data_IF_776721159008
#
_entry.id   IF_776721159008
#
_cell.length_a   1.000
_cell.length_b   1.000
_cell.length_c   1.000
_cell.angle_alpha   90.00
_cell.angle_beta   90.00
_cell.angle_gamma   90.00
#
_symmetry.space_group_name_H-M   'P 1'
#
loop_
_entity.id
_entity.type
_entity.pdbx_description
1 polymer ?
#
# COMPACT_ATOMS: atom_id res chain seq x y z
N UNK A 1 16.74 32.37 15.36
CA UNK A 1 17.62 31.36 15.63
C UNK A 1 16.80 30.40 16.61
N UNK A 2 16.93 29.11 15.25
CA UNK A 2 15.66 27.98 15.18
C UNK A 2 16.67 26.91 15.97
N UNK A 3 16.12 26.37 17.19
CA UNK A 3 16.60 25.55 17.61
C UNK A 3 16.12 24.28 16.60
N UNK A 4 17.30 23.06 16.55
CA UNK A 4 17.15 21.93 15.64
C UNK A 4 17.02 21.93 14.15
N UNK A 5 18.19 22.06 13.81
CA UNK A 5 19.01 21.99 12.12
C UNK A 5 18.44 20.73 11.68
N UNK A 6 17.35 19.39 12.15
CA UNK A 6 17.55 17.87 12.07
C UNK A 6 16.15 17.84 12.11
N UNK A 7 15.27 18.44 12.35
CA UNK A 7 13.60 18.03 12.20
C UNK A 7 13.23 18.13 10.91
N UNK A 8 13.03 16.65 9.71
CA UNK A 8 12.40 17.00 8.47
C UNK A 8 11.50 18.04 8.43
N UNK A 9 11.07 18.57 7.44
CA UNK A 9 9.63 19.16 7.11
C UNK A 9 8.33 18.72 7.09
N UNK A 10 7.68 19.09 7.83
CA UNK A 10 6.56 18.27 7.47
C UNK A 10 5.56 17.93 6.65
N UNK A 11 5.26 17.35 5.95
CA UNK A 11 4.67 16.65 4.83
C UNK A 11 3.33 17.35 4.74
N UNK A 12 3.03 18.09 3.36
CA UNK A 12 1.70 18.61 3.26
C UNK A 12 0.82 17.90 2.36
N UNK A 13 -0.31 17.87 2.75
CA UNK A 13 -1.68 17.41 2.56
C UNK A 13 -2.05 16.46 3.20
N UNK A 14 -1.17 15.46 4.26
CA UNK A 14 -1.58 14.60 5.38
C UNK A 14 -1.93 14.87 6.28
N UNK A 15 -3.05 14.52 7.10
CA UNK A 15 -2.87 14.61 8.57
C UNK A 15 -2.46 13.13 9.12
N UNK A 16 -1.61 13.21 10.08
CA UNK A 16 -0.97 12.03 10.79
C UNK A 16 -1.52 12.00 12.37
N UNK A 17 -2.12 11.45 13.16
CA UNK A 17 -2.93 11.66 14.11
C UNK A 17 -2.43 10.64 15.55
N UNK A 18 -2.04 10.49 16.61
CA UNK A 18 -1.78 9.65 17.16
C UNK A 18 -3.06 8.54 17.53
N UNK A 19 -3.02 7.17 17.71
CA UNK A 19 -4.55 6.47 18.20
C UNK A 19 -4.11 6.33 19.96
N UNK A 20 -5.01 6.85 20.31
CA UNK A 20 -5.63 6.30 21.84
C UNK A 20 -5.02 4.65 21.97
N UNK A 21 -4.39 4.41 23.28
CA UNK A 21 -4.64 2.73 23.30
C UNK A 21 -5.70 2.23 23.40
N UNK A 22 -6.73 2.64 23.78
CA UNK A 22 -8.05 1.92 23.58
C UNK A 22 -8.39 1.51 21.39
N UNK A 23 -8.22 2.38 20.85
CA UNK A 23 -8.17 2.27 20.12
C UNK A 23 -7.27 1.78 18.87
N UNK A 24 -5.95 1.49 19.72
CA UNK A 24 -5.00 0.17 18.87
C UNK A 24 -5.70 -0.97 19.80
N UNK A 25 -6.01 -1.28 20.75
CA UNK A 25 -6.44 -2.34 21.26
C UNK A 25 -7.88 -2.91 20.21
N UNK A 26 -8.87 -2.14 19.35
CA UNK A 26 -9.87 -2.38 18.85
C UNK A 26 -8.98 -2.46 17.58
N UNK A 27 -8.41 -2.12 17.05
CA UNK A 27 -7.21 -2.63 15.69
C UNK A 27 -6.87 -4.28 16.16
N UNK A 28 -6.10 -3.92 17.10
CA UNK A 28 -5.98 -5.91 16.84
C UNK A 28 -6.92 -6.49 17.30
N UNK A 29 -8.18 -6.04 17.99
CA UNK A 29 -9.32 -7.08 18.27
C UNK A 29 -9.92 -7.07 17.01
N UNK A 30 -10.01 -6.55 15.92
CA UNK A 30 -11.04 -6.44 14.68
C UNK A 30 -10.33 -7.22 14.27
N UNK A 31 -8.74 -7.29 13.58
CA UNK A 31 -8.03 -7.95 12.79
C UNK A 31 -7.30 -9.26 13.19
N UNK A 32 -7.29 -9.65 14.95
CA UNK A 32 -5.96 -10.72 15.03
C UNK A 32 -7.10 -11.89 15.69
N UNK A 33 -8.15 -11.50 16.52
CA UNK A 33 -9.00 -11.90 17.11
C UNK A 33 -10.12 -12.19 16.69
N UNK A 34 -11.29 -10.88 15.84
CA UNK A 34 -12.25 -11.41 15.65
C UNK A 34 -12.02 -11.03 13.91
N UNK A 35 -11.38 -11.72 13.13
CA UNK A 35 -10.96 -11.63 11.80
C UNK A 35 -11.68 -10.56 11.10
N UNK A 36 -12.26 -9.57 11.30
CA UNK A 36 -13.03 -8.66 10.77
C UNK A 36 -12.74 -7.40 10.45
N UNK A 37 -13.47 -6.35 9.65
CA UNK A 37 -12.41 -5.40 8.88
C UNK A 37 -12.27 -4.35 10.17
N UNK A 38 -11.62 -3.98 9.52
CA UNK A 38 -11.12 -2.51 11.06
C UNK A 38 -11.91 -1.42 10.76
N UNK A 39 -12.68 -1.33 12.01
CA UNK A 39 -13.50 0.07 12.09
C UNK A 39 -12.80 1.45 12.59
N UNK A 40 -11.66 1.09 12.92
CA UNK A 40 -11.22 2.35 13.12
C UNK A 40 -10.31 2.97 11.57
N UNK A 41 -9.95 1.97 10.79
CA UNK A 41 -9.33 2.48 9.53
C UNK A 41 -10.76 2.75 8.79
N UNK A 42 -12.23 2.08 8.49
CA UNK A 42 -13.25 2.65 8.03
C UNK A 42 -14.26 4.33 8.75
N UNK A 43 -13.70 4.44 9.72
CA UNK A 43 -14.14 6.12 10.27
C UNK A 43 -13.45 6.84 9.65
N UNK A 44 -12.36 6.74 9.19
CA UNK A 44 -11.18 7.68 8.91
C UNK A 44 -11.55 7.82 6.99
N UNK A 45 -12.07 7.23 6.65
CA UNK A 45 -12.29 8.10 5.27
C UNK A 45 -13.73 7.17 4.58
N UNK A 46 -13.69 7.84 3.03
CA UNK A 46 -14.84 7.42 2.59
C UNK A 46 -15.26 5.31 2.79
N UNK A 47 -16.53 5.26 3.12
CA UNK A 47 -16.86 3.54 3.47
C UNK A 47 -16.85 2.85 1.86
N UNK A 48 -16.19 2.01 1.81
CA UNK A 48 -15.94 1.27 0.39
C UNK A 48 -14.11 1.05 0.00
N UNK A 49 -14.15 0.16 -0.35
CA UNK A 49 -13.01 -0.41 -1.14
C UNK A 49 -12.24 -1.64 -0.05
N UNK A 50 -11.48 -2.49 -0.73
CA UNK A 50 -10.97 -3.42 0.50
C UNK A 50 -9.66 -2.62 1.48
N UNK A 51 -9.57 -3.85 2.54
CA UNK A 51 -8.14 -3.41 3.36
C UNK A 51 -7.18 -4.68 2.97
N UNK A 52 -6.08 -4.24 3.16
CA UNK A 52 -5.13 -4.79 3.28
C UNK A 52 -3.96 -4.76 4.82
N UNK A 53 -3.63 -5.99 5.04
CA UNK A 53 -3.04 -5.95 6.37
C UNK A 53 -1.18 -6.31 6.16
N UNK A 54 -0.45 -5.53 6.45
CA UNK A 54 0.94 -5.93 6.57
C UNK A 54 1.62 -6.36 7.98
N UNK A 55 1.73 -7.07 8.60
CA UNK A 55 2.54 -7.15 10.19
C UNK A 55 3.75 -7.93 10.19
N UNK A 56 4.58 -7.38 10.70
CA UNK A 56 5.80 -7.89 10.98
C UNK A 56 5.99 -8.23 12.18
N UNK A 57 6.45 -9.04 12.42
CA UNK A 57 6.60 -9.93 14.10
C UNK A 57 8.15 -10.46 14.10
N UNK A 58 8.62 -10.70 15.10
CA UNK A 58 9.73 -11.35 15.34
C UNK A 58 10.22 -12.30 15.04
N UNK A 59 8.74 -13.38 14.71
CA UNK A 59 9.33 -14.85 14.31
C UNK A 59 8.67 -14.64 12.31
N UNK A 60 8.43 -13.99 11.95
CA UNK A 60 7.93 -14.22 10.73
C UNK A 60 6.92 -12.37 10.51
N UNK A 61 5.85 -13.13 9.01
CA UNK A 61 4.98 -11.98 9.22
C UNK A 61 3.44 -12.34 8.57
N UNK A 62 2.69 -11.64 8.94
CA UNK A 62 1.19 -12.25 8.88
C UNK A 62 0.80 -10.72 7.41
N UNK A 63 0.30 -11.44 6.41
CA UNK A 63 -0.88 -10.38 5.29
C UNK A 63 -2.03 -10.78 5.40
N UNK A 64 -2.81 -10.00 4.74
CA UNK A 64 -4.10 -9.98 3.81
C UNK A 64 -4.88 -9.25 3.97
N UNK A 65 -5.63 -9.55 3.19
CA UNK A 65 -7.06 -8.51 2.44
C UNK A 65 -8.27 -8.74 3.60
N UNK A 66 -9.10 -7.78 3.10
CA UNK A 66 -10.44 -7.98 3.34
C UNK A 66 -11.09 -6.83 2.51
N UNK A 67 -11.42 -7.42 1.12
CA UNK A 67 -12.50 -6.79 0.52
C UNK A 67 -13.93 -6.21 0.93
N UNK A 68 -14.26 -7.20 2.07
CA UNK A 68 -15.30 -6.51 2.68
C UNK A 68 -16.03 -6.70 3.83
N UNK A 69 -16.29 -7.75 4.60
CA UNK A 69 -16.46 -7.81 5.77
C UNK A 69 -15.64 -8.88 7.02
N UNK A 70 -14.87 -9.64 6.27
CA UNK A 70 -13.79 -10.82 7.07
C UNK A 70 -12.28 -10.59 6.19
N UNK A 71 -12.10 -10.46 7.24
CA UNK A 71 -10.31 -10.22 6.89
C UNK A 71 -9.92 -12.44 6.06
N UNK A 72 -9.21 -12.36 4.92
CA UNK A 72 -8.33 -13.60 5.11
C UNK A 72 -6.76 -13.01 5.16
N UNK A 73 -6.40 -14.21 5.95
CA UNK A 73 -5.16 -14.04 6.58
C UNK A 73 -4.55 -14.97 5.85
N UNK A 74 -2.68 -14.85 6.09
CA UNK A 74 -2.07 -15.70 5.41
C UNK A 74 -1.16 -16.75 6.41
N UNK A 75 -1.65 -16.40 7.69
CA UNK A 75 -2.14 -17.52 9.16
C UNK A 75 -3.05 -18.40 8.92
N UNK A 76 -3.62 -18.08 8.04
CA UNK A 76 -5.26 -19.27 7.73
C UNK A 76 -4.85 -20.07 6.83
N UNK A 77 -4.82 -21.67 6.84
CA UNK A 77 -5.30 -22.27 5.53
C UNK A 77 -5.66 -21.91 3.94
N UNK A 78 -4.83 -22.10 3.09
CA UNK A 78 -3.92 -23.33 3.00
C UNK A 78 -2.29 -22.26 3.07
N UNK A 79 -2.22 -21.13 3.88
CA UNK A 79 -0.81 -20.77 3.48
C UNK A 79 -0.39 -20.16 5.05
N UNK A 80 -0.94 -21.21 6.35
CA UNK A 80 -0.41 -20.49 7.55
C UNK A 80 0.62 -21.48 8.00
N UNK A 81 1.19 -22.39 7.27
CA UNK A 81 2.85 -22.92 7.23
C UNK A 81 3.94 -22.45 6.56
N UNK A 82 3.58 -21.10 5.94
CA UNK A 82 4.69 -19.64 5.53
C UNK A 82 4.37 -18.94 6.06
N UNK A 83 3.62 -18.42 7.16
CA UNK A 83 3.73 -17.07 8.46
C UNK A 83 3.91 -17.46 9.45
N UNK A 84 3.74 -16.56 10.09
CA UNK A 84 4.35 -16.68 11.65
C UNK A 84 3.17 -17.06 12.46
N UNK A 85 2.61 -17.60 13.23
CA UNK A 85 1.94 -18.00 13.94
C UNK A 85 0.90 -16.94 14.21
N UNK A 86 -0.08 -17.07 14.80
CA UNK A 86 -1.44 -15.91 14.81
C UNK A 86 -1.40 -15.21 15.97
N UNK A 87 -1.21 -13.80 15.89
CA UNK A 87 -1.20 -13.10 17.16
C UNK A 87 -1.68 -13.02 17.97
N UNK A 88 -1.81 -13.23 19.68
CA UNK A 88 -2.97 -13.00 20.74
C UNK A 88 -2.08 -11.60 21.26
N UNK A 89 -3.20 -10.77 20.73
CA UNK A 89 -3.00 -9.30 21.35
C UNK A 89 -3.02 -9.37 22.85
N UNK A 90 -3.16 -9.90 23.50
CA UNK A 90 -3.10 -10.17 25.18
C UNK A 90 -1.96 -10.54 25.70
N UNK A 91 -1.19 -11.41 24.86
CA UNK A 91 0.31 -12.25 25.25
C UNK A 91 1.33 -12.33 24.43
N UNK A 92 1.36 -11.12 23.12
CA UNK A 92 1.89 -11.59 22.31
C UNK A 92 2.12 -10.43 21.46
N UNK A 93 1.72 -9.32 22.09
CA UNK A 93 2.44 -7.97 21.65
C UNK A 93 3.42 -7.67 21.47
N UNK A 94 4.62 -8.41 22.62
CA UNK A 94 6.02 -8.01 22.49
C UNK A 94 6.49 -8.94 20.96
N UNK A 95 6.10 -9.46 19.98
CA UNK A 95 6.26 -10.07 19.30
C UNK A 95 5.99 -9.18 17.84
N UNK A 96 5.22 -8.01 18.07
CA UNK A 96 5.05 -7.07 17.06
C UNK A 96 5.99 -6.31 16.63
N UNK A 97 7.00 -6.36 15.57
CA UNK A 97 7.62 -4.94 14.99
C UNK A 97 6.74 -4.15 14.54
N UNK A 98 5.69 -4.59 13.66
CA UNK A 98 5.13 -2.91 13.32
C UNK A 98 3.51 -3.64 12.46
N UNK A 99 2.64 -2.91 12.77
CA UNK A 99 1.09 -3.95 11.70
C UNK A 99 1.09 -2.53 10.99
N UNK A 100 0.73 -2.75 9.80
CA UNK A 100 0.35 -1.52 9.29
C UNK A 100 -1.23 -2.37 8.49
N UNK A 101 -2.60 -1.30 8.69
CA UNK A 101 -3.80 -2.16 8.25
C UNK A 101 -4.00 -0.41 7.51
N UNK A 102 -4.30 -1.24 6.02
CA UNK A 102 -4.20 0.14 5.38
C UNK A 102 -5.67 -0.05 4.14
N UNK A 103 -5.91 1.08 2.97
CA UNK A 103 -6.72 1.10 2.78
C UNK A 103 -7.22 2.58 1.51
N UNK A 104 -7.36 2.83 0.23
CA UNK A 104 -7.28 3.81 -0.17
C UNK A 104 -7.19 4.77 0.05
N UNK A 105 -7.58 5.42 1.37
CA UNK A 105 -7.93 6.80 2.19
C UNK A 105 -7.52 6.52 3.29
N UNK A 106 -6.84 5.69 3.77
CA UNK A 106 -6.18 6.07 5.43
C UNK A 106 -5.10 4.46 5.37
N UNK A 107 -4.43 5.08 6.55
CA UNK A 107 -3.37 3.86 6.91
C UNK A 107 -3.39 4.32 8.57
N UNK A 108 -3.38 2.87 8.99
CA UNK A 108 -2.74 3.23 10.44
C UNK A 108 -2.03 2.02 10.48
N UNK A 109 -0.85 2.63 11.32
CA UNK A 109 0.49 2.15 11.59
C UNK A 109 0.70 1.80 13.30
N UNK A 110 0.68 0.58 13.73
CA UNK A 110 1.08 0.21 15.42
C UNK A 110 2.52 -0.17 15.27
N UNK A 111 3.33 0.80 16.40
CA UNK A 111 4.98 0.25 16.44
C UNK A 111 5.09 -0.90 16.98
N UNK A 112 6.27 -0.93 17.59
CA UNK A 112 6.78 -2.58 18.46
C UNK A 112 6.47 -2.28 19.89
N UNK A 113 5.84 -3.59 19.97
CA UNK A 113 4.80 -3.84 21.31
C UNK A 113 3.40 -3.03 21.11
N UNK A 114 3.05 -2.69 20.20
CA UNK A 114 1.97 -1.44 19.75
C UNK A 114 1.78 -0.58 20.84
N UNK A 115 3.24 -0.05 21.32
CA UNK A 115 3.12 0.91 22.13
C UNK A 115 2.39 2.27 22.09
N UNK A 116 3.21 2.75 20.23
CA UNK A 116 2.29 3.64 19.92
C UNK A 116 1.66 2.83 18.60
N UNK A 117 0.78 3.80 17.54
CA UNK A 117 0.05 3.84 16.92
C UNK A 117 -0.26 4.95 15.98
N UNK A 118 -0.68 5.03 15.06
CA UNK A 118 -1.14 6.36 14.08
C UNK A 118 -2.06 6.18 12.76
N UNK A 119 -2.85 7.04 12.90
CA UNK A 119 -3.30 7.14 11.55
C UNK A 119 -3.13 8.12 10.69
N UNK A 120 -3.01 7.94 9.45
CA UNK A 120 -2.49 8.90 8.15
C UNK A 120 -3.95 9.14 7.14
N UNK A 121 -4.59 9.88 7.17
CA UNK A 121 -5.84 10.16 6.07
C UNK A 121 -4.91 11.96 5.06
N UNK A 122 -5.91 11.89 4.08
CA UNK A 122 -5.37 12.97 3.46
C UNK A 122 -5.61 14.36 4.18
N UNK A 123 -5.08 15.24 4.11
CA UNK A 123 -5.64 16.67 4.75
C UNK A 123 -6.70 17.12 4.19
N UNK A 124 -7.57 17.89 5.28
CA UNK A 124 -8.54 19.05 4.21
C UNK A 124 -7.90 20.02 3.72
N UNK A 125 -8.28 20.51 2.35
CA UNK A 125 -7.22 21.69 1.87
C UNK A 125 -7.00 21.57 0.43
N UNK A 126 -6.46 22.55 -0.46
CA UNK A 126 -5.63 22.26 -1.51
C UNK A 126 -4.12 22.73 -1.24
N UNK A 127 -3.41 21.68 -1.54
CA UNK A 127 -1.90 22.33 -1.44
C UNK A 127 -1.30 22.97 -3.00
N UNK A 128 -0.87 23.79 -3.47
CA UNK A 128 0.15 24.21 -4.05
C UNK A 128 -0.08 22.90 -4.88
N UNK A 129 -0.44 22.93 -6.25
CA UNK A 129 -0.38 22.03 -7.30
C UNK A 129 0.78 21.32 -7.57
N UNK A 130 2.20 21.94 -6.98
CA UNK A 130 3.41 21.62 -7.49
C UNK A 130 3.73 20.46 -5.57
N UNK A 131 2.80 20.80 -5.07
CA UNK A 131 3.41 20.02 -3.61
C UNK A 131 1.96 18.88 -3.11
N UNK A 132 1.29 18.56 -4.44
CA UNK A 132 -0.08 18.21 -4.34
C UNK A 132 0.29 16.53 -4.10
N UNK A 133 -0.52 15.90 -3.39
CA UNK A 133 -0.42 14.49 -3.25
C UNK A 133 -0.63 14.17 -4.12
N UNK A 134 0.65 12.77 -4.89
CA UNK A 134 0.78 11.77 -5.76
C UNK A 134 0.23 10.44 -5.72
N UNK A 135 -0.03 9.62 -6.12
CA UNK A 135 -0.68 8.45 -6.22
C UNK A 135 0.61 7.80 -7.32
N UNK A 136 1.52 6.86 -6.80
CA UNK A 136 2.21 6.30 -7.16
C UNK A 136 1.86 4.93 -7.27
N UNK A 137 2.44 3.73 -8.46
CA UNK A 137 2.69 1.88 -8.48
C UNK A 137 3.90 1.91 -8.91
N UNK A 138 4.44 1.10 -7.58
CA UNK A 138 5.91 0.59 -7.48
C UNK A 138 5.28 -0.97 -7.63
N UNK A 139 6.40 -1.32 -9.03
CA UNK A 139 6.32 -2.53 -9.62
C UNK A 139 6.47 -3.18 -8.18
N UNK A 140 5.90 -4.55 -7.55
CA UNK A 140 6.63 -5.44 -7.11
C UNK A 140 6.92 -6.65 -7.51
N UNK A 141 8.28 -6.60 -8.24
CA UNK A 141 9.47 -7.90 -8.31
C UNK A 141 9.46 -8.68 -7.08
N UNK A 142 9.19 -9.77 -7.85
CA UNK A 142 9.84 -11.28 -7.22
C UNK A 142 10.85 -11.96 -7.85
N UNK A 143 10.87 -13.10 -7.08
CA UNK A 143 11.66 -13.79 -8.18
C UNK A 143 10.90 -15.05 -8.73
N UNK A 144 10.46 -14.29 -9.98
CA UNK A 144 8.81 -14.89 -10.46
C UNK A 144 9.49 -15.21 -11.83
N UNK A 145 9.59 -16.53 -11.83
CA UNK A 145 9.39 -17.71 -12.77
C UNK A 145 8.02 -18.56 -12.44
N UNK A 146 7.37 -19.49 -13.32
CA UNK A 146 6.51 -20.83 -13.04
C UNK A 146 6.69 -21.71 -12.14
N UNK A 147 8.02 -21.43 -11.36
CA UNK A 147 9.00 -22.33 -10.53
C UNK A 147 8.60 -21.57 -8.95
N UNK A 148 8.86 -20.41 -9.23
CA UNK A 148 8.79 -20.04 -8.00
C UNK A 148 7.84 -18.70 -7.40
N UNK A 149 6.21 -18.50 -8.24
CA UNK A 149 5.15 -18.09 -7.66
C UNK A 149 4.08 -18.85 -8.15
N UNK A 150 3.40 -18.62 -7.08
CA UNK A 150 2.10 -19.61 -7.30
C UNK A 150 0.94 -19.06 -6.97
N UNK A 151 -0.43 -18.72 -7.58
CA UNK A 151 -1.61 -17.75 -6.87
C UNK A 151 -2.30 -18.74 -6.70
N UNK A 152 -2.55 -18.65 -5.49
CA UNK A 152 -3.74 -19.80 -5.07
C UNK A 152 -5.36 -19.34 -4.79
N UNK A 153 -6.00 -20.16 -5.98
CA UNK A 153 -7.47 -19.49 -6.40
C UNK A 153 -8.16 -19.19 -4.58
N UNK A 154 -9.00 -18.62 -4.41
CA UNK A 154 -9.83 -18.37 -3.31
C UNK A 154 -10.84 -17.12 -3.59
N UNK A 155 -11.52 -16.79 -2.69
CA UNK A 155 -12.29 -15.35 -2.48
C UNK A 155 -11.59 -14.49 -2.41
N UNK A 156 -10.42 -14.44 -1.59
CA UNK A 156 -9.48 -13.57 -1.95
C UNK A 156 -8.25 -14.60 -2.69
N UNK A 157 -7.48 -13.68 -3.45
CA UNK A 157 -6.10 -14.46 -4.12
C UNK A 157 -4.79 -14.10 -3.52
N UNK A 158 -4.28 -15.21 -2.99
CA UNK A 158 -2.79 -14.85 -2.43
C UNK A 158 -1.98 -15.78 -3.73
N UNK A 159 -0.97 -15.04 -3.42
CA UNK A 159 0.79 -15.50 -3.93
C UNK A 159 1.77 -15.67 -2.80
N UNK A 160 2.39 -16.64 -3.14
CA UNK A 160 3.47 -17.07 -2.33
C UNK A 160 4.54 -16.45 -3.26
N UNK A 161 5.49 -15.79 -2.59
CA UNK A 161 6.49 -15.78 -3.27
C UNK A 161 8.08 -15.68 -2.64
N UNK A 162 9.05 -16.10 -3.30
CA UNK A 162 9.86 -16.40 -2.28
C UNK A 162 11.35 -15.25 -2.69
N UNK A 163 11.78 -14.59 -1.70
CA UNK A 163 12.53 -13.48 -1.50
C UNK A 163 14.40 -14.25 -2.07
N UNK A 164 15.38 -13.50 -2.34
CA UNK A 164 16.54 -13.76 -2.51
C UNK A 164 17.15 -14.32 -1.15
N UNK A 165 16.87 -14.04 0.29
CA UNK A 165 17.14 -14.90 0.88
C UNK A 165 17.28 -16.49 1.18
N UNK A 166 15.85 -17.13 -0.01
CA UNK A 166 15.20 -18.33 0.27
C UNK A 166 13.96 -18.22 0.94
N UNK A 167 13.61 -17.55 1.65
CA UNK A 167 12.51 -17.36 2.72
C UNK A 167 11.63 -16.94 1.83
N UNK A 168 10.36 -17.39 2.02
CA UNK A 168 9.00 -17.70 1.50
C UNK A 168 8.13 -16.59 2.11
N UNK A 169 7.32 -15.63 1.18
CA UNK A 169 6.82 -14.60 2.03
C UNK A 169 4.86 -15.15 1.13
N UNK A 170 4.09 -14.41 1.76
CA UNK A 170 2.30 -14.54 1.23
C UNK A 170 2.32 -13.37 0.82
N UNK A 171 1.49 -13.00 -0.06
CA UNK A 171 1.08 -11.50 -0.64
C UNK A 171 -0.59 -11.72 -1.13
N UNK A 172 -1.35 -11.09 -0.38
CA UNK A 172 -2.73 -10.85 -0.47
C UNK A 172 -3.27 -10.59 -1.96
N UNK A 173 -3.04 -10.99 -2.92
CA UNK A 173 -3.17 -10.41 -4.35
C UNK A 173 -2.69 -11.26 -5.34
N UNK A 174 -3.24 -11.39 -6.60
CA UNK A 174 -2.74 -12.36 -7.60
C UNK A 174 -1.58 -12.14 -8.16
N UNK A 175 -1.03 -12.82 -8.02
CA UNK A 175 0.23 -12.94 -8.96
C UNK A 175 0.13 -12.14 -10.85
N UNK A 176 0.71 -11.75 -10.99
CA UNK A 176 0.60 -11.14 -12.64
C UNK A 176 2.01 -10.61 -12.96
N UNK A 177 2.91 -11.57 -13.77
CA UNK A 177 4.44 -11.14 -14.22
C UNK A 177 4.60 -9.79 -14.81
N UNK A 178 5.84 -9.40 -14.23
CA UNK A 178 5.77 -7.69 -15.36
C UNK A 178 6.04 -8.29 -16.74
N UNK A 179 4.89 -7.57 -17.74
CA UNK A 179 5.35 -7.75 -18.84
C UNK A 179 4.66 -6.59 -19.66
N UNK A 180 5.54 -5.80 -20.34
CA UNK A 180 5.67 -4.57 -21.10
C UNK A 180 5.37 -4.38 -22.08
N UNK A 181 4.46 -3.40 -23.04
CA UNK A 181 4.76 -3.09 -24.73
C UNK A 181 4.96 -1.89 -25.26
N UNK A 182 5.63 -1.62 -25.94
CA UNK A 182 5.10 -0.19 -26.36
C UNK A 182 4.42 0.16 -27.19
N UNK A 183 3.27 0.95 -26.56
CA UNK A 183 1.93 1.53 -27.90
C UNK A 183 2.86 2.72 -28.79
N UNK A 184 2.51 2.71 -30.00
CA UNK A 184 2.59 3.68 -30.75
C UNK A 184 1.41 4.99 -30.16
N UNK A 185 2.14 6.21 -30.25
CA UNK A 185 1.63 7.27 -29.80
C UNK A 185 0.89 7.86 -31.25
N UNK A 186 -0.08 9.21 -31.28
CA UNK A 186 -0.14 9.70 -32.25
C UNK A 186 0.65 10.73 -33.56
N UNK A 187 1.59 11.24 -32.50
CA UNK A 187 3.06 11.74 -33.04
C UNK A 187 3.78 10.61 -33.19
N UNK A 188 4.48 10.42 -34.34
CA UNK A 188 5.57 9.93 -35.13
C UNK A 188 6.53 9.55 -34.22
N UNK A 189 7.10 8.34 -34.29
CA UNK A 189 8.62 8.32 -33.72
C UNK A 189 8.18 7.98 -31.82
N UNK A 190 7.21 8.40 -31.50
CA UNK A 190 6.61 8.26 -30.21
C UNK A 190 5.81 7.23 -29.59
N UNK A 191 6.17 6.93 -28.68
CA UNK A 191 5.82 5.44 -27.74
C UNK A 191 5.60 5.51 -26.56
N UNK A 192 4.39 4.91 -25.95
CA UNK A 192 3.78 4.46 -24.65
C UNK A 192 4.23 3.46 -23.76
N UNK A 193 5.03 3.21 -22.97
CA UNK A 193 5.02 1.32 -22.12
C UNK A 193 3.75 1.22 -21.48
N UNK A 194 2.77 0.12 -21.84
CA UNK A 194 2.33 -0.64 -21.50
C UNK A 194 2.52 -1.24 -20.53
N UNK A 195 2.27 -1.13 -19.16
CA UNK A 195 3.08 -2.54 -18.39
C UNK A 195 2.09 -3.04 -17.98
N UNK A 196 2.14 -4.44 -17.55
CA UNK A 196 1.16 -5.25 -16.90
C UNK A 196 1.96 -6.18 -15.77
N UNK A 197 1.93 -5.72 -14.55
CA UNK A 197 2.19 -7.04 -12.97
C UNK A 197 1.54 -6.71 -12.13
N UNK A 198 2.01 -6.74 -11.10
CA UNK A 198 1.78 -6.85 -9.80
C UNK A 198 2.41 -5.74 -8.94
N UNK A 199 1.32 -4.85 -8.24
CA UNK A 199 1.33 -3.34 -7.70
C UNK A 199 1.25 -3.21 -6.24
N UNK A 200 2.05 -2.18 -5.99
CA UNK A 200 1.96 -1.91 -4.99
C UNK A 200 1.88 -0.42 -5.36
N UNK A 201 0.24 0.08 -4.54
CA UNK A 201 0.23 1.35 -4.66
C UNK A 201 0.34 2.27 -3.70
N UNK A 202 0.98 3.50 -3.50
CA UNK A 202 1.23 4.72 -2.61
C UNK A 202 0.94 5.62 -2.87
N UNK A 203 0.34 6.71 -1.82
CA UNK A 203 0.42 8.54 -2.11
C UNK A 203 1.47 9.37 -1.53
N UNK A 204 2.39 9.40 -2.15
CA UNK A 204 3.39 10.47 -2.12
C UNK A 204 3.09 11.94 -1.41
N UNK A 205 3.30 12.28 -0.34
CA UNK A 205 3.36 13.58 -0.05
C UNK A 205 5.14 14.34 0.65
N UNK A 206 4.81 15.69 -0.12
CA UNK A 206 5.89 16.21 -0.39
C UNK A 206 5.72 17.16 0.88
N UNK A 207 6.97 18.01 1.26
CA UNK A 207 7.72 18.99 2.24
C UNK A 207 8.47 19.64 1.39
N UNK A 208 8.44 21.12 1.61
CA UNK A 208 9.72 21.69 1.12
C UNK A 208 10.65 22.22 2.65
N UNK A 209 11.72 22.36 2.07
CA UNK A 209 12.81 22.84 3.56
C UNK A 209 12.68 23.99 3.44
N UNK A 210 12.15 25.08 4.17
CA UNK A 210 12.00 26.45 4.62
C UNK A 210 13.39 27.10 4.45
N UNK A 211 14.63 26.41 4.37
CA UNK A 211 15.96 27.67 4.33
C UNK A 211 16.48 27.14 2.96
N UNK A 212 16.65 26.26 2.29
CA UNK A 212 17.01 26.08 1.18
C UNK A 212 15.44 26.34 -0.38
N UNK A 213 14.69 26.07 -0.27
CA UNK A 213 13.55 25.88 -0.93
C UNK A 213 13.56 24.34 -1.16
N UNK A 214 14.57 23.45 -1.36
CA UNK A 214 14.22 22.23 -2.25
C UNK A 214 12.99 21.30 -1.26
N UNK A 215 12.48 20.69 -2.37
CA UNK A 215 10.97 19.72 -2.29
C UNK A 215 11.47 18.44 -2.16
N UNK A 216 11.10 17.44 -1.73
CA UNK A 216 11.65 16.14 -1.49
C UNK A 216 9.91 15.25 -1.15
N UNK A 217 9.98 13.95 -1.26
CA UNK A 217 8.98 13.65 -0.29
C UNK A 217 9.35 13.35 0.78
N UNK A 218 8.42 13.36 1.73
CA UNK A 218 8.23 13.30 3.16
C UNK A 218 7.44 12.12 4.02
N UNK A 219 6.09 11.90 3.24
CA UNK A 219 5.64 10.67 3.64
C UNK A 219 4.86 9.64 2.84
N UNK A 220 4.63 8.45 2.62
CA UNK A 220 4.22 7.09 1.81
C UNK A 220 3.12 7.13 2.95
N UNK A 221 2.12 6.73 2.22
CA UNK A 221 0.97 6.18 2.70
C UNK A 221 0.72 4.92 1.80
N UNK A 222 0.79 4.00 2.41
CA UNK A 222 0.15 2.70 1.34
C UNK A 222 -1.32 2.80 1.03
N UNK A 223 -1.45 2.52 -0.22
CA UNK A 223 -3.20 2.87 -0.70
C UNK A 223 -3.75 1.33 -1.42
N UNK A 224 -3.15 0.97 -1.91
CA UNK A 224 -3.40 -0.77 -1.70
C UNK A 224 -2.01 -1.50 -3.05
N UNK A 225 -3.29 -3.12 -3.08
CA UNK A 225 -2.56 -4.12 -4.03
C UNK A 225 -3.53 -4.39 -5.29
N UNK A 226 -2.28 -4.57 -6.19
CA UNK A 226 -3.93 -4.75 -7.86
C UNK A 226 -2.68 -5.78 -8.79
N UNK A 227 -3.18 -6.31 -9.48
CA UNK A 227 -2.38 -7.05 -10.23
C UNK A 227 -3.25 -6.58 -11.87
N UNK A 228 -2.26 -6.67 -12.95
CA UNK A 228 -2.90 -5.92 -14.31
C UNK A 228 -2.14 -4.57 -14.65
N UNK A 229 -2.55 -4.18 -15.11
CA UNK A 229 -2.41 -2.77 -15.79
C UNK A 229 -1.87 -2.10 -14.70
N UNK A 230 -1.28 -1.25 -14.62
CA UNK A 230 -0.38 -0.35 -13.86
C UNK A 230 -1.92 1.06 -13.20
N UNK A 231 -2.06 0.76 -11.98
CA UNK A 231 -3.19 1.90 -11.61
C UNK A 231 -3.07 3.51 -11.44
N UNK A 232 -1.98 3.53 -11.27
CA UNK A 232 -2.31 4.94 -11.52
C UNK A 232 -1.57 5.79 -12.51
N UNK A 233 -1.65 4.80 -13.52
CA UNK A 233 -1.30 5.90 -15.08
C UNK A 233 -0.22 6.86 -15.07
N UNK A 234 -0.36 7.78 -16.22
CA UNK A 234 -0.26 7.07 -17.26
C UNK A 234 0.85 5.97 -17.62
N UNK A 235 1.10 5.43 -19.11
CA UNK A 235 2.38 5.19 -19.68
C UNK A 235 3.07 6.03 -19.75
N UNK A 236 5.05 6.10 -19.30
CA UNK A 236 5.34 7.08 -19.76
C UNK A 236 5.81 6.83 -21.62
N UNK A 237 6.13 8.31 -21.87
CA UNK A 237 6.68 8.12 -23.42
C UNK A 237 8.27 7.29 -22.84
N UNK A 238 8.51 6.66 -23.62
CA UNK A 238 10.10 5.71 -23.56
C UNK A 238 10.81 6.88 -24.20
N UNK A 239 11.82 6.97 -23.81
CA UNK A 239 13.17 7.94 -24.11
C UNK A 239 13.02 9.83 -23.21
N UNK A 240 11.82 10.00 -23.11
CA UNK A 240 11.79 11.25 -22.76
C UNK A 240 11.41 11.26 -20.68
N UNK A 241 10.27 10.43 -20.60
CA UNK A 241 9.85 9.84 -18.88
C UNK A 241 8.64 10.97 -18.92
N UNK A 242 8.12 11.42 -20.19
CA UNK A 242 6.89 12.94 -20.08
C UNK A 242 6.18 11.49 -19.82
N UNK A 243 5.03 12.06 -19.09
CA UNK A 243 3.36 11.36 -18.91
C UNK A 243 2.76 11.94 -20.21
N UNK A 244 2.12 10.22 -20.55
CA UNK A 244 1.25 10.71 -21.62
C UNK A 244 -0.27 10.94 -20.86
N UNK A 245 -0.88 12.48 -21.37
CA UNK A 245 -2.30 11.85 -20.96
C UNK A 245 -2.84 10.87 -21.18
N UNK A 246 -4.12 10.10 -20.29
CA UNK A 246 -4.86 8.93 -20.88
C UNK A 246 -5.86 9.58 -21.90
N UNK A 247 -5.99 8.72 -22.78
CA UNK A 247 -7.12 9.25 -23.65
C UNK A 247 -7.98 9.80 -22.70
N UNK A 248 -8.61 11.04 -23.33
CA UNK A 248 -9.97 11.47 -22.45
C UNK A 248 -11.36 9.99 -22.79
N UNK A 249 -11.67 9.72 -21.53
CA UNK A 249 -13.31 8.93 -21.97
C UNK A 249 -13.89 9.23 -23.30
N UNK A 250 -13.79 8.59 -24.19
CA UNK A 250 -15.34 8.97 -25.11
C UNK A 250 -16.06 9.10 -24.62
N UNK A 251 -16.41 10.67 -24.79
CA UNK A 251 -17.44 10.82 -24.25
C UNK A 251 -18.39 10.11 -26.04
N UNK A 252 -18.83 9.13 -26.24
CA UNK A 252 -20.09 8.70 -26.56
C UNK A 252 -20.34 7.29 -25.98
N UNK A 253 -21.70 6.95 -25.52
CA UNK A 253 -22.51 5.84 -25.83
C UNK A 253 -23.18 6.21 -25.00
N UNK A 254 -24.41 7.07 -25.21
CA UNK A 254 -25.76 7.17 -25.23
C UNK A 254 -26.06 7.02 -26.35
N UNK A 255 -26.54 5.24 -26.08
CA UNK A 255 -28.19 5.22 -27.01
C UNK A 255 -28.45 3.57 -25.87
#
# INVERSE_FOLDING_TARGET
>A
MNPHPHEPPDPVGVDVRRLSERTIDEVLDDVFVRGRRCRALDAAGPPGGPQWLLAELGDGRITGSCPHARWRRSDEPPTGHLSAAPVDPDTDRWRILEVLVFGPHAQIRLGEGTEAGWISTDAPGRPPDWMRPRDRSLLLQGWSGPQASRTLKGPVAFSVTREPSGSEAVLPVAWTDFSGRVRPLPEPGRGALESTGTWLTVREYWAADPVTGAVGVAFHRLTGLASGRKPTGPEFEVGTGALVEPRGRDRDGAL
#
